data_IF_704834878034
#
_entry.id   IF_704834878034
#
_cell.length_a   1.000
_cell.length_b   1.000
_cell.length_c   1.000
_cell.angle_alpha   90.00
_cell.angle_beta   90.00
_cell.angle_gamma   90.00
#
_symmetry.space_group_name_H-M   'P 1'
#
loop_
_entity.id
_entity.type
_entity.pdbx_description
1 polymer ?
#
# COMPACT_ATOMS: atom_id res chain seq x y z
N UNK A 1 12.36 -7.67 14.34
CA UNK A 1 14.02 -8.18 15.30
C UNK A 1 15.02 -8.61 13.77
N UNK A 2 14.37 -9.51 13.10
CA UNK A 2 14.18 -10.05 11.91
C UNK A 2 14.45 -8.81 10.69
N UNK A 3 13.99 -8.14 10.17
CA UNK A 3 13.98 -7.08 9.24
C UNK A 3 14.61 -6.50 9.11
N UNK A 4 15.21 -5.91 10.46
CA UNK A 4 16.04 -4.78 11.03
C UNK A 4 17.37 -5.63 10.51
N UNK A 5 18.12 -7.34 10.79
CA UNK A 5 19.51 -7.57 10.73
C UNK A 5 18.97 -7.80 9.09
N UNK A 6 17.91 -8.78 8.41
CA UNK A 6 17.93 -8.16 6.68
C UNK A 6 18.73 -6.83 6.23
N UNK A 7 17.70 -6.03 6.52
CA UNK A 7 17.98 -4.43 6.50
C UNK A 7 19.76 -4.16 6.84
N UNK A 8 20.13 -4.67 7.80
CA UNK A 8 21.69 -4.38 8.01
C UNK A 8 22.29 -5.15 7.03
N UNK A 9 21.94 -6.05 6.47
CA UNK A 9 22.67 -7.01 5.20
C UNK A 9 22.48 -6.02 4.57
N UNK A 10 21.60 -5.78 3.85
CA UNK A 10 21.12 -5.34 2.42
C UNK A 10 21.94 -4.05 2.72
N UNK A 11 21.90 -2.81 3.72
CA UNK A 11 22.71 -1.86 3.63
C UNK A 11 24.39 -2.00 3.53
N UNK A 12 25.13 -2.98 3.78
CA UNK A 12 26.31 -3.41 3.72
C UNK A 12 26.35 -3.82 2.46
N UNK A 13 25.69 -4.79 1.44
CA UNK A 13 25.95 -5.47 0.40
C UNK A 13 25.41 -4.25 -1.14
N UNK A 14 24.39 -3.35 -0.88
CA UNK A 14 24.64 -2.46 -1.40
C UNK A 14 24.85 -1.07 -1.26
N UNK A 15 24.86 -0.31 -2.61
CA UNK A 15 25.09 1.08 -3.09
C UNK A 15 24.26 2.01 -2.14
N UNK A 16 24.97 3.44 -2.21
CA UNK A 16 24.07 4.62 -1.48
C UNK A 16 23.63 5.21 -2.39
N UNK A 17 21.68 4.99 -1.68
CA UNK A 17 20.85 5.63 -2.41
C UNK A 17 19.69 4.71 -2.55
N UNK A 18 20.05 3.31 -1.72
CA UNK A 18 18.81 2.22 -1.82
C UNK A 18 17.73 2.92 -1.37
N UNK A 19 16.20 2.08 -2.65
CA UNK A 19 15.00 2.28 -2.10
C UNK A 19 14.75 1.06 -1.77
N UNK A 20 13.70 0.58 -0.55
CA UNK A 20 13.42 -0.60 0.06
C UNK A 20 11.23 -0.11 0.28
N UNK A 21 10.95 -1.13 -0.19
CA UNK A 21 9.57 -1.16 -0.20
C UNK A 21 9.17 -2.06 0.57
N UNK A 22 7.54 -1.74 1.64
CA UNK A 22 7.14 -2.87 2.29
C UNK A 22 5.48 -2.39 2.90
N UNK A 23 4.84 -3.00 3.03
CA UNK A 23 3.25 -2.80 3.23
C UNK A 23 3.21 -1.83 4.24
N UNK A 24 3.98 -2.08 5.29
CA UNK A 24 4.26 -1.22 6.25
C UNK A 24 5.72 -0.43 6.23
N UNK A 25 6.21 0.28 5.02
CA UNK A 25 7.28 0.75 5.11
C UNK A 25 6.97 2.20 5.95
N UNK A 26 6.25 3.13 6.01
CA UNK A 26 5.93 4.02 6.66
C UNK A 26 6.23 3.92 8.06
N UNK A 27 5.60 2.61 8.95
CA UNK A 27 6.00 2.61 9.96
C UNK A 27 7.83 1.61 10.92
N UNK A 28 7.88 1.19 9.53
CA UNK A 28 9.01 0.35 9.61
C UNK A 28 10.46 1.73 9.48
N UNK A 29 9.99 2.69 8.99
CA UNK A 29 11.23 4.08 8.42
C UNK A 29 11.34 4.29 9.77
N UNK A 30 10.35 4.44 10.43
CA UNK A 30 10.14 4.92 12.08
C UNK A 30 11.09 4.36 13.09
N UNK A 31 10.55 2.79 12.88
CA UNK A 31 11.45 1.65 13.38
C UNK A 31 12.91 1.57 13.40
N UNK A 32 13.61 1.70 11.80
CA UNK A 32 14.50 2.02 11.27
C UNK A 32 15.27 2.87 11.87
N UNK A 33 15.01 4.30 11.91
CA UNK A 33 15.37 5.95 12.34
C UNK A 33 15.76 5.69 13.89
N UNK A 34 14.86 5.09 14.97
CA UNK A 34 15.33 4.58 16.12
C UNK A 34 15.80 3.65 16.67
N UNK A 35 16.49 2.58 15.29
CA UNK A 35 17.27 1.66 15.83
C UNK A 35 18.69 2.46 15.29
N UNK A 36 19.82 1.08 16.21
CA UNK A 36 21.19 0.80 15.76
C UNK A 36 21.82 1.58 14.21
N UNK A 37 20.41 1.39 13.01
CA UNK A 37 20.55 1.62 12.02
C UNK A 37 19.90 2.87 11.54
N UNK A 38 19.77 3.54 12.21
CA UNK A 38 19.34 4.74 11.89
C UNK A 38 20.74 5.90 11.43
N UNK A 39 21.18 6.15 11.44
CA UNK A 39 22.78 7.04 11.32
C UNK A 39 23.06 5.81 9.88
N UNK A 40 23.31 4.85 10.11
CA UNK A 40 23.97 4.11 8.92
C UNK A 40 23.03 4.47 7.21
N UNK A 41 21.59 4.14 7.83
CA UNK A 41 20.54 4.05 6.68
C UNK A 41 20.53 5.64 6.18
N UNK A 42 20.48 6.71 7.08
CA UNK A 42 20.39 8.09 6.92
C UNK A 42 21.79 8.52 5.96
N UNK A 43 23.15 8.28 6.12
CA UNK A 43 24.17 8.30 5.79
C UNK A 43 24.06 7.72 4.16
N UNK A 44 23.71 6.70 3.92
CA UNK A 44 23.67 5.78 2.96
C UNK A 44 22.73 6.32 2.03
N UNK A 45 21.39 7.15 2.69
CA UNK A 45 20.33 8.09 1.61
C UNK A 45 19.33 6.53 1.46
N UNK A 46 19.24 5.59 2.66
CA UNK A 46 17.69 4.83 2.23
C UNK A 46 16.51 5.49 2.30
N UNK A 47 16.00 4.99 1.32
CA UNK A 47 14.25 5.52 0.81
C UNK A 47 13.46 4.41 1.58
N UNK A 48 12.42 4.32 1.98
CA UNK A 48 11.41 3.97 2.26
C UNK A 48 10.13 3.77 1.15
N UNK A 49 9.31 3.31 0.91
CA UNK A 49 8.28 3.23 -0.38
C UNK A 49 7.35 2.22 0.82
N UNK A 50 6.05 2.02 0.22
CA UNK A 50 4.80 1.30 0.45
C UNK A 50 4.07 1.14 -1.16
N UNK A 51 4.13 -0.25 -1.04
CA UNK A 51 3.67 -0.58 -2.53
C UNK A 51 2.65 0.11 -2.90
N UNK A 52 2.58 0.70 -4.78
CA UNK A 52 1.75 1.29 -5.20
C UNK A 52 0.28 0.97 -4.96
N UNK A 53 -0.43 -0.52 -4.60
CA UNK A 53 -1.37 -0.77 -4.47
C UNK A 53 -1.99 -0.49 -3.15
N UNK A 54 -0.76 -0.89 -1.87
CA UNK A 54 -1.36 -1.04 -0.73
C UNK A 54 -1.13 0.93 0.07
N UNK A 55 -0.83 1.99 -0.87
CA UNK A 55 -0.30 3.05 -0.63
C UNK A 55 -1.54 3.76 -0.49
N UNK A 56 -2.51 3.30 -1.05
CA UNK A 56 -3.55 4.34 -0.83
C UNK A 56 -4.87 4.00 0.06
N UNK A 57 -4.57 2.53 0.41
CA UNK A 57 -4.99 2.21 1.98
C UNK A 57 -4.34 3.39 2.93
N UNK A 58 -3.39 3.74 2.83
CA UNK A 58 -2.76 4.68 3.96
C UNK A 58 -3.71 6.06 4.02
N UNK A 59 -3.17 6.64 5.21
CA UNK A 59 -3.90 7.72 5.17
C UNK A 59 -3.05 9.01 4.10
N UNK A 60 -3.78 10.25 3.86
CA UNK A 60 -2.70 10.66 2.79
C UNK A 60 -1.69 11.58 3.31
N UNK A 61 -1.73 11.89 4.15
CA UNK A 61 0.23 12.06 5.10
C UNK A 61 1.20 10.86 4.76
N UNK A 62 0.81 10.00 5.21
CA UNK A 62 1.39 9.07 4.75
C UNK A 62 1.83 8.68 3.05
N UNK A 63 1.01 8.76 2.42
CA UNK A 63 0.68 8.88 0.78
C UNK A 63 1.65 9.38 -0.19
N UNK A 64 1.73 10.45 1.01
CA UNK A 64 2.53 12.08 0.06
C UNK A 64 3.95 12.01 0.27
N UNK A 65 4.30 11.17 1.50
CA UNK A 65 5.82 10.19 1.94
C UNK A 65 6.46 9.46 1.61
N UNK A 66 5.54 8.35 1.16
CA UNK A 66 6.12 6.83 0.75
C UNK A 66 5.83 6.32 -0.54
N UNK A 67 4.42 6.86 -1.11
CA UNK A 67 4.18 6.45 -2.15
C UNK A 67 4.78 6.88 -3.52
N UNK A 68 4.86 5.40 -4.20
CA UNK A 68 5.87 5.33 -5.46
C UNK A 68 5.81 6.55 -5.91
N UNK A 69 4.01 6.83 -6.33
CA UNK A 69 3.59 7.71 -7.63
C UNK A 69 4.01 9.26 -6.78
N UNK A 70 4.08 9.46 -5.84
CA UNK A 70 3.82 10.95 -5.06
C UNK A 70 5.18 11.02 -4.91
N UNK A 71 6.25 9.98 -5.38
CA UNK A 71 8.06 9.99 -4.98
C UNK A 71 8.72 9.84 -5.97
N UNK A 72 9.33 10.98 -6.85
CA UNK A 72 10.18 11.20 -8.28
C UNK A 72 11.30 9.46 -8.41
N UNK A 73 11.23 9.31 -7.04
CA UNK A 73 12.65 8.44 -6.68
C UNK A 73 12.23 6.82 -7.41
N UNK A 74 11.27 6.38 -7.43
CA UNK A 74 10.59 4.95 -7.85
C UNK A 74 10.89 4.79 -8.96
N UNK A 75 10.53 5.79 -10.10
CA UNK A 75 10.82 5.94 -11.36
C UNK A 75 8.84 5.05 -11.86
N UNK A 76 8.78 3.68 -12.69
CA UNK A 76 7.66 2.92 -12.84
C UNK A 76 7.65 1.82 -12.06
N UNK A 77 8.47 1.61 -10.59
CA UNK A 77 8.72 0.66 -9.96
C UNK A 77 7.07 0.48 -9.11
N UNK A 78 6.34 -0.66 -8.66
CA UNK A 78 5.40 -0.42 -8.12
C UNK A 78 5.12 -1.05 -6.61
N UNK A 79 6.18 -1.63 -6.61
CA UNK A 79 6.80 -2.35 -5.63
C UNK A 79 6.19 -3.69 -5.05
N UNK A 80 5.17 -4.17 -5.69
CA UNK A 80 4.54 -5.32 -5.58
C UNK A 80 5.15 -6.75 -5.95
N UNK A 81 6.20 -6.80 -5.94
CA UNK A 81 7.01 -8.06 -6.66
C UNK A 81 6.67 -8.81 -5.49
N UNK A 82 7.20 -8.42 -4.22
CA UNK A 82 7.21 -9.31 -3.06
C UNK A 82 5.77 -10.60 -2.87
N UNK A 83 4.58 -9.73 -3.34
CA UNK A 83 3.27 -10.19 -3.12
C UNK A 83 3.49 -11.36 -4.38
N UNK A 84 3.75 -11.21 -5.45
CA UNK A 84 4.34 -12.27 -6.74
C UNK A 84 5.02 -13.27 -5.81
N UNK A 85 6.21 -12.88 -5.50
CA UNK A 85 7.08 -13.93 -5.10
C UNK A 85 6.70 -14.99 -3.49
N UNK A 86 5.73 -14.23 -2.82
CA UNK A 86 5.10 -14.91 -1.73
C UNK A 86 4.46 -16.29 -2.68
N UNK A 87 3.35 -15.94 -3.37
CA UNK A 87 2.73 -16.14 -4.12
C UNK A 87 2.94 -17.53 -4.86
N UNK A 88 4.18 -17.35 -5.53
CA UNK A 88 5.03 -18.71 -5.95
C UNK A 88 5.63 -19.36 -5.29
N UNK A 89 6.32 -19.06 -4.17
CA UNK A 89 6.59 -19.53 -2.70
C UNK A 89 5.78 -20.53 -2.25
N UNK A 90 4.52 -19.92 -1.97
CA UNK A 90 2.90 -20.80 -1.53
C UNK A 90 2.71 -21.87 -2.48
N UNK A 91 3.35 -21.70 -3.60
CA UNK A 91 2.79 -23.09 -4.48
C UNK A 91 3.86 -24.24 -4.22
N UNK A 92 4.76 -23.84 -3.35
CA UNK A 92 5.65 -25.23 -2.77
C UNK A 92 5.70 -25.47 -1.28
N UNK A 93 4.27 -24.82 -0.58
CA UNK A 93 4.16 -25.16 1.07
C UNK A 93 3.79 -27.18 1.01
N UNK A 94 3.18 -27.04 0.16
CA UNK A 94 3.21 -29.13 0.36
C UNK A 94 4.34 -29.65 0.49
N UNK A 95 5.08 -29.18 0.18
CA UNK A 95 6.91 -30.00 0.08
C UNK A 95 7.13 -29.29 1.62
N UNK A 96 7.28 -28.68 2.05
CA UNK A 96 7.46 -28.01 3.61
C UNK A 96 6.31 -28.88 5.02
N UNK A 97 5.11 -29.19 4.65
CA UNK A 97 4.17 -29.58 5.43
C UNK A 97 4.62 -30.85 6.65
N UNK A 98 5.71 -31.58 5.06
CA UNK A 98 5.66 -33.05 5.75
C UNK A 98 7.51 -33.50 5.51
N UNK A 99 8.42 -31.88 4.87
CA UNK A 99 9.54 -32.29 5.24
C UNK A 99 10.03 -32.01 6.37
N UNK A 100 11.05 -32.90 6.42
CA UNK A 100 12.14 -32.39 7.12
C UNK A 100 13.04 -30.90 7.70
N UNK A 101 13.40 -30.47 8.97
CA UNK A 101 14.02 -29.42 8.44
C UNK A 101 15.16 -29.18 7.55
N UNK A 102 15.93 -30.10 7.53
CA UNK A 102 17.07 -30.34 6.33
C UNK A 102 16.43 -30.01 4.47
N UNK A 103 15.31 -31.16 4.72
CA UNK A 103 14.62 -30.99 3.49
C UNK A 103 14.19 -29.42 3.42
N UNK A 104 13.37 -28.90 4.12
CA UNK A 104 12.88 -27.88 4.03
C UNK A 104 13.96 -26.54 3.60
N UNK A 105 15.02 -26.52 4.03
CA UNK A 105 15.86 -25.60 3.62
C UNK A 105 16.48 -25.92 2.46
N UNK A 106 16.32 -27.25 2.17
CA UNK A 106 17.12 -27.69 0.45
C UNK A 106 16.23 -27.16 -0.95
N UNK A 107 14.82 -27.20 -0.16
CA UNK A 107 13.70 -26.52 -1.05
C UNK A 107 13.58 -25.36 -1.16
N UNK A 108 13.85 -24.67 0.28
CA UNK A 108 13.93 -23.06 0.13
C UNK A 108 15.42 -22.74 -0.67
N UNK A 109 16.47 -23.14 -0.80
CA UNK A 109 17.54 -22.78 -1.35
C UNK A 109 17.41 -23.42 -3.05
N UNK A 110 16.46 -24.25 -3.40
CA UNK A 110 16.32 -24.38 -4.93
C UNK A 110 15.63 -23.64 -5.18
N UNK A 111 14.37 -23.36 -4.72
CA UNK A 111 13.45 -21.82 -4.89
C UNK A 111 14.39 -21.11 -5.39
N UNK A 112 14.85 -20.14 -4.61
CA UNK A 112 15.37 -18.89 -4.31
C UNK A 112 16.73 -18.67 -5.40
N UNK A 113 17.29 -20.21 -5.95
CA UNK A 113 18.41 -20.21 -6.97
C UNK A 113 17.73 -19.76 -8.36
N UNK A 114 16.69 -20.77 -8.34
CA UNK A 114 15.76 -20.76 -9.53
C UNK A 114 15.25 -19.35 -9.76
N UNK A 115 14.50 -19.02 -8.91
CA UNK A 115 13.80 -17.28 -8.71
C UNK A 115 14.95 -16.40 -9.18
N UNK A 116 16.29 -16.50 -8.71
CA UNK A 116 17.25 -15.87 -9.45
C UNK A 116 18.14 -15.72 -10.72
N UNK A 117 17.69 -16.95 -10.98
CA UNK A 117 18.26 -17.23 -12.63
C UNK A 117 17.03 -16.79 -13.51
N UNK A 118 15.73 -17.05 -13.47
CA UNK A 118 14.81 -16.23 -13.60
C UNK A 118 14.86 -14.92 -14.08
N UNK A 119 14.84 -13.97 -12.93
CA UNK A 119 15.03 -13.09 -12.61
C UNK A 119 16.32 -12.47 -13.42
N UNK A 120 16.80 -12.81 -13.38
CA UNK A 120 18.39 -12.52 -14.12
C UNK A 120 18.19 -12.73 -15.72
N UNK A 121 17.37 -13.88 -16.26
CA UNK A 121 16.93 -13.60 -17.49
C UNK A 121 15.92 -12.78 -18.17
N UNK A 122 14.75 -12.43 -17.13
CA UNK A 122 13.76 -11.42 -17.51
C UNK A 122 14.23 -9.64 -17.33
N UNK A 123 15.72 -10.12 -16.72
CA UNK A 123 15.85 -8.42 -16.21
C UNK A 123 15.75 -7.80 -17.71
N UNK A 124 16.22 -8.12 -19.17
CA UNK A 124 16.31 -7.26 -20.05
C UNK A 124 14.91 -6.87 -20.33
N UNK A 125 14.30 -7.75 -20.57
CA UNK A 125 12.82 -7.24 -20.67
C UNK A 125 12.00 -6.41 -20.18
N UNK A 126 12.16 -6.90 -18.69
CA UNK A 126 11.46 -6.17 -17.36
C UNK A 126 11.79 -4.36 -17.87
N UNK A 127 13.85 -4.11 -18.10
CA UNK A 127 13.99 -3.04 -18.67
C UNK A 127 13.46 -2.15 -19.79
N UNK A 128 13.42 -3.38 -20.80
CA UNK A 128 12.94 -2.77 -22.11
C UNK A 128 11.10 -2.35 -21.98
N UNK A 129 10.77 -3.21 -21.47
CA UNK A 129 8.91 -2.87 -21.48
C UNK A 129 8.84 -1.56 -20.41
N UNK A 130 9.79 -1.60 -19.03
CA UNK A 130 9.34 -0.44 -18.52
C UNK A 130 9.79 0.95 -19.47
N UNK A 131 10.75 0.92 -20.51
CA UNK A 131 10.84 2.27 -20.92
C UNK A 131 9.90 1.90 -22.02
N UNK A 132 9.61 0.90 -22.96
CA UNK A 132 8.45 1.57 -23.67
C UNK A 132 7.20 1.98 -22.80
N UNK A 133 7.22 1.66 -21.88
CA UNK A 133 5.50 1.66 -21.17
C UNK A 133 6.03 3.27 -20.66
N UNK A 134 6.89 4.00 -20.65
CA UNK A 134 7.24 5.32 -20.05
C UNK A 134 6.83 6.39 -21.52
N UNK A 135 7.68 5.63 -22.43
CA UNK A 135 7.71 6.26 -23.99
C UNK A 135 6.10 6.75 -24.11
N UNK A 136 5.45 5.16 -23.79
CA UNK A 136 3.63 5.30 -23.98
C UNK A 136 3.26 6.38 -22.82
N UNK A 137 3.10 6.48 -22.23
CA UNK A 137 2.91 7.42 -21.06
C UNK A 137 3.08 9.03 -21.63
N UNK A 138 4.33 8.84 -22.18
CA UNK A 138 4.79 10.29 -22.48
C UNK A 138 4.11 10.72 -23.56
N UNK A 139 3.70 10.14 -24.84
CA UNK A 139 2.98 9.94 -25.64
C UNK A 139 1.19 10.08 -25.57
N UNK A 140 0.71 9.67 -24.56
CA UNK A 140 -0.54 9.10 -24.32
C UNK A 140 -1.04 10.48 -22.99
N UNK A 141 0.02 10.29 -22.01
CA UNK A 141 -0.82 11.17 -21.23
C UNK A 141 0.08 13.03 -21.15
N UNK A 142 1.08 12.94 -21.34
CA UNK A 142 1.54 14.48 -21.52
C UNK A 142 0.85 15.34 -22.74
N UNK A 143 0.35 15.55 -23.79
CA UNK A 143 -0.26 16.42 -23.90
C UNK A 143 -1.79 16.84 -23.14
N UNK A 144 -2.43 15.71 -22.62
CA UNK A 144 -3.58 15.96 -21.06
C UNK A 144 -3.11 16.72 -20.71
N UNK A 145 -1.48 16.67 -20.43
CA UNK A 145 -0.95 17.20 -19.06
C UNK A 145 -0.76 18.56 -19.57
N UNK A 146 -0.24 18.93 -20.77
CA UNK A 146 0.42 20.29 -21.25
C UNK A 146 -1.06 20.72 -21.71
N UNK A 147 -2.34 20.61 -22.07
CA UNK A 147 -3.77 21.13 -22.27
C UNK A 147 -3.98 21.89 -21.10
N UNK A 148 -4.22 20.87 -20.05
CA UNK A 148 -4.22 21.28 -18.13
C UNK A 148 -3.59 22.30 -18.04
N UNK A 149 -2.18 22.54 -18.16
CA UNK A 149 -1.49 23.47 -17.73
C UNK A 149 -1.66 24.63 -18.66
N UNK A 150 -1.57 25.01 -19.34
CA UNK A 150 -1.92 25.76 -20.27
C UNK A 150 -3.31 26.21 -20.07
N UNK A 151 -4.54 25.32 -19.57
CA UNK A 151 -5.73 25.96 -19.31
C UNK A 151 -6.28 26.63 -17.97
N UNK A 152 -5.49 26.39 -17.18
CA UNK A 152 -5.35 26.52 -15.40
C UNK A 152 -4.01 27.23 -15.60
N UNK A 153 -3.04 28.28 -16.88
CA UNK A 153 -1.66 28.71 -16.39
C UNK A 153 -0.65 28.47 -15.72
N UNK A 154 -0.27 26.55 -15.57
CA UNK A 154 0.34 26.09 -14.02
C UNK A 154 1.66 25.73 -14.83
N UNK A 155 2.68 25.59 -14.18
CA UNK A 155 4.16 25.62 -14.40
C UNK A 155 3.86 23.76 -13.73
N UNK A 156 5.31 23.12 -14.52
CA UNK A 156 5.72 21.94 -13.75
C UNK A 156 5.82 22.09 -12.16
N UNK A 157 7.06 23.43 -11.92
CA UNK A 157 7.06 23.63 -10.54
C UNK A 157 5.69 23.78 -9.84
N UNK A 158 4.60 24.42 -10.25
CA UNK A 158 3.14 24.39 -9.49
C UNK A 158 3.02 22.63 -8.53
N UNK A 159 3.38 21.57 -9.45
CA UNK A 159 2.39 20.23 -9.20
C UNK A 159 3.50 20.16 -8.16
N UNK A 160 4.61 20.19 -8.16
CA UNK A 160 5.72 20.15 -6.69
C UNK A 160 5.52 20.79 -5.99
N UNK A 161 5.29 22.28 -5.95
CA UNK A 161 4.57 23.05 -4.65
C UNK A 161 3.07 22.27 -4.26
N UNK A 162 2.53 22.11 -4.78
CA UNK A 162 1.16 21.34 -4.42
C UNK A 162 1.23 20.62 -3.53
N UNK A 163 2.27 19.50 -3.70
CA UNK A 163 2.71 18.62 -3.09
C UNK A 163 3.25 19.20 -1.80
N UNK A 164 4.12 19.88 -1.95
CA UNK A 164 4.86 20.11 -0.56
C UNK A 164 3.95 21.20 0.09
N UNK A 165 2.84 21.99 -0.24
CA UNK A 165 1.61 22.83 0.45
C UNK A 165 1.01 21.60 1.09
N UNK A 166 0.63 20.28 0.31
CA UNK A 166 -0.31 19.27 1.41
C UNK A 166 0.58 18.59 1.89
N UNK A 167 1.60 18.81 2.31
CA UNK A 167 2.53 18.17 3.49
C UNK A 167 2.78 18.72 4.13
N UNK A 168 2.76 19.70 4.09
CA UNK A 168 2.90 21.09 5.00
C UNK A 168 1.68 21.30 5.96
N UNK A 169 0.73 21.41 5.30
CA UNK A 169 -0.91 21.19 5.61
C UNK A 169 -1.05 19.94 6.83
N UNK A 170 -0.65 18.84 6.47
CA UNK A 170 -1.07 17.51 7.38
C UNK A 170 0.08 17.52 8.61
N UNK A 171 1.32 18.10 8.16
CA UNK A 171 2.34 18.78 9.41
C UNK A 171 2.05 19.63 10.37
N UNK A 172 1.36 21.02 9.84
CA UNK A 172 0.42 21.92 10.72
C UNK A 172 -0.68 21.51 11.32
N UNK A 173 -1.14 20.36 11.07
CA UNK A 173 -2.51 19.93 11.55
C UNK A 173 -2.70 18.52 12.54
N UNK A 174 -2.74 19.46 13.89
CA UNK A 174 -2.75 18.88 15.01
C UNK A 174 -4.29 18.57 15.44
N UNK A 175 -4.90 19.40 15.12
CA UNK A 175 -6.33 18.20 14.93
C UNK A 175 -7.01 18.07 13.62
N UNK A 176 -8.32 17.77 13.23
CA UNK A 176 -9.37 18.67 11.95
C UNK A 176 -9.53 19.50 12.91
N UNK A 177 -9.66 20.42 11.71
CA UNK A 177 -10.93 22.24 11.82
C UNK A 177 -12.09 21.57 12.46
N UNK A 178 -12.42 22.60 13.74
CA UNK A 178 -13.92 22.09 14.47
C UNK A 178 -14.96 22.00 13.19
N UNK A 179 -14.73 23.17 12.14
CA UNK A 179 -16.16 23.18 11.09
C UNK A 179 -16.14 22.36 10.17
N UNK A 180 -15.08 21.35 10.34
CA UNK A 180 -15.22 20.42 9.28
C UNK A 180 -15.83 19.28 9.87
N UNK A 181 -14.90 19.08 11.14
CA UNK A 181 -15.94 18.05 12.12
C UNK A 181 -17.35 18.30 12.71
N UNK A 182 -17.39 19.56 12.32
CA UNK A 182 -18.91 19.55 12.72
C UNK A 182 -20.15 19.17 11.23
N UNK A 183 -19.28 19.95 9.85
CA UNK A 183 -19.68 19.57 8.63
C UNK A 183 -20.05 17.99 8.24
N UNK A 184 -19.37 17.03 8.67
CA UNK A 184 -19.24 15.68 8.71
C UNK A 184 -20.15 15.32 9.86
N UNK A 185 -20.19 15.76 10.54
CA UNK A 185 -21.37 15.15 12.18
C UNK A 185 -22.43 15.52 11.37
N UNK A 186 -22.65 16.92 10.76
CA UNK A 186 -23.87 17.37 10.00
C UNK A 186 -24.40 16.09 8.85
N UNK A 187 -23.39 15.84 7.94
CA UNK A 187 -23.47 14.63 6.99
C UNK A 187 -24.25 13.42 7.19
N UNK A 188 -23.07 12.94 8.42
CA UNK A 188 -23.52 11.57 9.37
C UNK A 188 -25.13 11.90 10.16
N UNK A 189 -25.57 12.56 10.53
CA UNK A 189 -26.94 12.67 10.94
C UNK A 189 -28.08 12.69 9.88
N UNK A 190 -27.61 13.24 8.57
CA UNK A 190 -28.34 13.67 7.66
C UNK A 190 -28.56 11.98 6.87
N UNK A 191 -27.72 11.76 7.07
CA UNK A 191 -27.46 10.10 6.36
C UNK A 191 -28.56 8.80 7.38
N UNK A 192 -27.92 8.83 8.87
CA UNK A 192 -29.03 8.43 10.53
C UNK A 192 -30.44 8.88 9.64
N UNK A 193 -30.80 10.22 9.49
CA UNK A 193 -32.40 10.62 9.15
C UNK A 193 -32.81 10.05 8.33
N UNK A 194 -32.09 9.70 7.19
CA UNK A 194 -32.46 9.52 5.38
C UNK A 194 -32.52 7.57 6.01
N UNK A 195 -32.02 6.90 6.20
CA UNK A 195 -31.69 5.84 6.64
C UNK A 195 -33.03 5.46 7.46
N UNK A 196 -33.52 5.96 8.92
CA UNK A 196 -34.38 5.93 9.67
C UNK A 196 -35.59 6.57 9.02
N UNK A 197 -35.75 7.46 7.85
CA UNK A 197 -36.88 7.40 6.93
C UNK A 197 -37.27 6.57 5.93
N UNK A 198 -36.21 5.77 5.33
CA UNK A 198 -36.35 4.63 4.77
C UNK A 198 -36.97 3.51 5.57
N UNK A 199 -37.94 3.50 6.45
CA UNK A 199 -38.58 2.19 7.00
C UNK A 199 -39.29 1.65 6.07
N UNK A 200 -38.69 0.43 5.19
CA UNK A 200 -39.20 -0.44 4.13
C UNK A 200 -41.08 -0.96 4.82
N UNK A 201 -42.18 -0.34 4.64
CA UNK A 201 -43.59 -0.97 4.47
C UNK A 201 -43.36 -1.92 4.53
N UNK A 202 -42.98 -2.85 5.64
CA UNK A 202 -43.34 -3.85 5.59
C UNK A 202 -44.65 -4.10 7.09
N UNK A 203 -45.99 -4.67 6.04
CA UNK A 203 -47.15 -4.48 6.07
C UNK A 203 -47.27 -5.19 7.77
N UNK A 204 -47.49 -4.02 8.66
CA UNK A 204 -47.59 -4.68 9.98
C UNK A 204 -48.78 -5.54 10.30
N UNK A 205 -48.39 -7.32 10.18
CA UNK A 205 -49.38 -8.43 10.58
C UNK A 205 -48.26 -9.10 11.53
N UNK A 206 -48.57 -9.10 12.74
CA UNK A 206 -48.24 -10.17 14.05
C UNK A 206 -46.90 -9.57 14.97
N UNK A 207 -47.47 -8.63 15.68
CA UNK A 207 -47.36 -8.84 16.69
C UNK A 207 -47.06 -9.60 18.11
N UNK A 208 -46.27 -10.21 18.82
CA UNK A 208 -45.77 -11.19 19.31
C UNK A 208 -44.61 -12.29 19.46
N UNK A 209 -44.18 -12.28 20.03
CA UNK A 209 -43.86 -13.25 21.40
C UNK A 209 -42.22 -12.65 21.50
N UNK A 210 -42.43 -12.02 23.12
CA UNK A 210 -41.16 -12.42 24.05
C UNK A 210 -39.80 -12.61 24.25
N UNK A 211 -39.17 -11.59 24.20
CA UNK A 211 -37.75 -11.60 25.11
C UNK A 211 -37.05 -12.56 25.35
N UNK A 212 -36.90 -13.90 24.74
CA UNK A 212 -35.53 -15.05 24.80
C UNK A 212 -35.38 -15.49 23.51
N UNK A 213 -35.10 -14.66 22.36
CA UNK A 213 -34.74 -15.83 21.27
C UNK A 213 -33.50 -14.75 20.98
N UNK A 214 -32.96 -13.35 21.47
CA UNK A 214 -31.81 -12.81 20.84
C UNK A 214 -30.54 -13.32 20.95
N UNK A 215 -30.95 -14.76 21.29
CA UNK A 215 -29.13 -15.25 21.20
C UNK A 215 -28.77 -16.29 20.19
N UNK A 216 -29.74 -16.54 19.26
CA UNK A 216 -30.04 -17.77 17.72
C UNK A 216 -29.22 -17.16 16.49
N UNK A 217 -29.80 -15.93 16.34
CA UNK A 217 -29.22 -15.30 14.67
C UNK A 217 -27.73 -14.67 14.52
N UNK A 218 -27.32 -14.68 15.70
CA UNK A 218 -25.98 -14.40 15.47
C UNK A 218 -25.05 -15.73 15.38
N UNK A 219 -25.20 -16.49 14.99
CA UNK A 219 -24.03 -18.18 14.90
C UNK A 219 -24.86 -18.83 13.48
N UNK A 220 -25.87 -18.29 12.67
CA UNK A 220 -26.09 -18.85 11.48
C UNK A 220 -26.09 -18.43 10.15
N UNK A 221 -24.97 -17.43 9.89
CA UNK A 221 -24.75 -16.82 8.94
C UNK A 221 -23.14 -16.73 8.47
N UNK A 222 -22.44 -17.69 8.81
CA UNK A 222 -21.04 -18.33 8.18
C UNK A 222 -20.24 -19.57 7.34
N UNK A 223 -21.79 -19.85 6.80
CA UNK A 223 -21.76 -20.39 5.75
C UNK A 223 -23.60 -20.96 5.21
N UNK A 224 -22.75 -20.42 3.92
CA UNK A 224 -23.92 -20.52 2.43
C UNK A 224 -23.67 -18.97 1.30
N UNK A 225 -22.13 -19.64 0.91
CA UNK A 225 -22.27 -19.19 -0.69
C UNK A 225 -20.99 -20.61 -1.05
N UNK A 226 -21.91 -21.34 -2.03
CA UNK A 226 -21.07 -21.69 -3.02
C UNK A 226 -21.75 -21.56 -4.59
N UNK A 227 -21.41 -20.81 -5.13
CA UNK A 227 -21.20 -21.26 -6.83
C UNK A 227 -20.27 -20.13 -7.41
#
# INVERSE_FOLDING_TARGET
KYLLACLSKLLEVYRPGMAISYDIGCKHSKTVAHSSLGTHAKALGLHFFVGAFHGYAHNQKCQLMYHPCFLCLAGLEDFETNKHIFSKQNLMAHLFCHGSCYHCHMILLLFWSWWDEDCQVALADFIYDNYRQALHILAMVQPSVINFQHLHQLSDEDFARFLQEEQDYFNGLIAEPEEDVVAFRYLETLQSLASARYVPHLPCLLLFLTSKQAEAVRIRLRWLCPH
#
